data_IF_506445277803
#
_entry.id   IF_506445277803
#
_cell.length_a   1.000
_cell.length_b   1.000
_cell.length_c   1.000
_cell.angle_alpha   90.00
_cell.angle_beta   90.00
_cell.angle_gamma   90.00
#
_symmetry.space_group_name_H-M   'P 1'
#
loop_
_entity.id
_entity.type
_entity.pdbx_description
1 polymer ?
#
# COMPACT_ATOMS: atom_id res chain seq x y z
N UNK A 1 -63.21 67.50 9.06
CA UNK A 1 -63.02 66.12 8.63
C UNK A 1 -61.25 66.09 8.90
N UNK A 2 -61.16 65.66 9.91
CA UNK A 2 -59.22 65.06 10.46
C UNK A 2 -59.26 63.74 9.98
N UNK A 3 -58.31 63.73 8.70
CA UNK A 3 -57.35 62.08 8.92
C UNK A 3 -56.66 61.96 9.35
N UNK A 4 -56.39 60.95 9.86
CA UNK A 4 -55.41 60.30 10.68
C UNK A 4 -54.57 59.85 9.77
N UNK A 5 -53.42 59.93 10.11
CA UNK A 5 -52.15 59.20 8.79
C UNK A 5 -51.36 58.30 10.10
N UNK A 6 -51.43 57.18 10.12
CA UNK A 6 -50.88 56.01 10.71
C UNK A 6 -49.28 55.99 10.22
N UNK A 7 -48.55 56.02 10.69
CA UNK A 7 -46.83 55.90 10.57
C UNK A 7 -46.32 54.34 11.05
N UNK A 8 -46.44 53.30 9.77
CA UNK A 8 -45.53 52.09 10.37
C UNK A 8 -44.27 52.36 10.30
N UNK A 9 -44.44 52.23 11.33
CA UNK A 9 -42.22 52.07 11.51
C UNK A 9 -41.95 50.56 11.69
N UNK A 10 -41.34 49.91 10.59
CA UNK A 10 -40.88 48.94 10.59
C UNK A 10 -39.38 48.59 10.47
N UNK A 11 -39.80 48.15 11.63
CA UNK A 11 -38.20 47.50 12.70
C UNK A 11 -37.81 46.59 11.90
N UNK A 12 -36.32 47.25 11.16
CA UNK A 12 -35.33 46.09 10.74
C UNK A 12 -34.38 45.45 11.66
N UNK A 13 -34.93 44.27 12.36
CA UNK A 13 -33.91 43.61 12.89
C UNK A 13 -32.63 43.15 11.78
N UNK A 14 -31.64 43.43 12.04
CA UNK A 14 -30.15 43.12 11.42
C UNK A 14 -29.43 41.82 12.39
N UNK A 15 -30.37 40.68 12.16
CA UNK A 15 -29.51 39.65 12.94
C UNK A 15 -28.10 39.04 12.78
N UNK A 16 -27.22 39.75 13.19
CA UNK A 16 -25.84 39.27 13.01
C UNK A 16 -25.46 38.05 13.61
N UNK A 17 -25.15 37.02 12.24
CA UNK A 17 -25.08 36.05 12.43
C UNK A 17 -23.44 36.01 12.50
N UNK A 18 -22.67 35.24 14.05
CA UNK A 18 -21.48 35.33 14.24
C UNK A 18 -20.88 34.12 13.27
N UNK A 19 -20.06 34.67 12.02
CA UNK A 19 -19.19 33.98 11.49
C UNK A 19 -18.05 32.99 12.16
N UNK A 20 -18.12 32.08 12.25
CA UNK A 20 -17.17 31.19 12.64
C UNK A 20 -16.27 31.35 11.82
N UNK A 21 -14.70 32.47 12.26
CA UNK A 21 -13.52 32.57 12.19
C UNK A 21 -13.12 30.66 12.49
N UNK A 22 -13.05 30.18 11.35
CA UNK A 22 -11.97 28.97 11.10
C UNK A 22 -10.55 29.84 11.29
N UNK A 23 -9.92 29.59 12.41
CA UNK A 23 -8.28 29.42 12.72
C UNK A 23 -8.16 28.51 11.13
N UNK A 24 -7.25 29.29 10.60
CA UNK A 24 -6.36 28.39 9.60
C UNK A 24 -5.43 28.25 10.37
N UNK A 25 -5.48 26.65 11.11
CA UNK A 25 -4.29 25.77 11.33
C UNK A 25 -3.16 26.09 10.45
N UNK A 26 -2.39 27.31 10.74
CA UNK A 26 -1.35 26.76 9.57
C UNK A 26 -0.75 25.69 10.26
N UNK A 27 -1.01 24.69 8.52
CA UNK A 27 -0.19 23.39 8.53
C UNK A 27 0.88 22.98 8.58
N UNK A 28 1.41 22.81 10.22
CA UNK A 28 2.78 22.33 9.76
C UNK A 28 2.93 21.33 8.98
N UNK A 29 3.62 21.58 7.82
CA UNK A 29 3.75 20.37 6.37
C UNK A 29 4.60 19.27 7.49
N UNK A 30 3.72 18.17 8.12
CA UNK A 30 4.11 17.13 8.25
C UNK A 30 5.01 16.52 7.10
N UNK A 31 6.44 15.79 7.19
CA UNK A 31 7.07 15.28 5.89
C UNK A 31 6.33 14.38 5.91
N UNK A 32 5.59 13.64 4.98
CA UNK A 32 5.26 12.12 4.60
C UNK A 32 6.12 11.38 5.18
N UNK A 33 4.96 10.45 5.87
CA UNK A 33 6.14 9.09 6.15
C UNK A 33 6.28 8.44 5.49
N UNK A 34 7.67 7.43 5.85
CA UNK A 34 8.02 6.55 5.17
C UNK A 34 7.24 5.05 5.01
N UNK A 35 7.17 4.27 4.07
CA UNK A 35 5.88 3.37 3.77
C UNK A 35 6.64 1.86 3.23
N UNK A 36 6.63 1.07 4.74
CA UNK A 36 7.22 -0.53 4.42
C UNK A 36 6.52 -1.43 4.11
N UNK A 37 6.20 -2.07 3.08
CA UNK A 37 5.67 -3.16 2.72
C UNK A 37 6.22 -4.38 2.89
N UNK A 38 6.00 -5.62 3.35
CA UNK A 38 6.49 -6.69 3.71
C UNK A 38 5.43 -7.87 3.34
N UNK A 39 5.80 -8.50 2.62
CA UNK A 39 4.97 -9.59 1.63
C UNK A 39 5.78 -10.85 2.31
N UNK A 40 4.93 -12.02 2.59
CA UNK A 40 5.45 -13.24 2.73
C UNK A 40 4.92 -13.96 1.91
N UNK A 41 5.53 -14.99 0.77
CA UNK A 41 4.70 -16.03 0.07
C UNK A 41 4.72 -17.48 0.85
N UNK A 42 3.62 -18.13 0.89
CA UNK A 42 3.24 -19.02 0.98
C UNK A 42 3.71 -18.98 2.53
N UNK A 43 2.90 -18.08 3.62
CA UNK A 43 2.96 -18.32 5.02
C UNK A 43 1.74 -18.33 5.64
N UNK A 44 1.66 -19.60 6.22
CA UNK A 44 0.38 -19.65 7.14
C UNK A 44 0.10 -18.67 8.50
N UNK A 45 -0.93 -18.06 8.81
CA UNK A 45 -1.12 -17.85 10.24
C UNK A 45 -0.50 -18.38 11.38
N UNK A 46 -0.48 -19.68 11.24
CA UNK A 46 -0.12 -20.63 12.36
C UNK A 46 1.22 -20.15 12.46
N UNK A 47 1.88 -20.23 11.71
CA UNK A 47 3.93 -19.89 12.15
C UNK A 47 3.69 -18.60 12.40
N UNK A 48 2.90 -17.85 12.81
CA UNK A 48 3.31 -16.15 13.66
C UNK A 48 2.95 -16.72 15.15
N UNK A 49 3.93 -16.21 15.73
CA UNK A 49 3.46 -16.20 16.98
C UNK A 49 2.16 -15.47 17.82
N UNK A 50 2.55 -14.05 16.90
CA UNK A 50 1.33 -13.79 17.64
C UNK A 50 -0.40 -13.77 16.91
N UNK A 51 -0.92 -15.00 16.31
CA UNK A 51 -1.54 -15.24 15.74
C UNK A 51 -1.36 -17.01 16.47
N UNK A 52 -0.69 -17.69 16.23
CA UNK A 52 -0.39 -18.63 17.19
C UNK A 52 1.01 -19.46 17.68
N UNK A 53 1.07 -19.71 19.29
CA UNK A 53 2.24 -19.93 20.05
C UNK A 53 3.13 -21.42 19.47
N UNK A 54 1.91 -22.44 19.02
CA UNK A 54 2.12 -23.53 19.21
C UNK A 54 2.83 -24.68 18.24
N UNK A 55 4.08 -23.71 17.47
CA UNK A 55 4.88 -23.77 15.98
C UNK A 55 6.45 -23.45 16.33
N UNK A 56 6.33 -22.05 16.05
CA UNK A 56 7.27 -21.57 16.51
C UNK A 56 7.42 -19.81 16.67
N UNK A 57 7.97 -19.93 17.43
CA UNK A 57 8.47 -18.16 17.79
C UNK A 57 9.07 -16.86 17.16
N UNK A 58 8.45 -16.01 16.80
CA UNK A 58 8.18 -14.56 15.82
C UNK A 58 8.24 -13.49 16.42
N UNK A 59 9.38 -13.63 17.37
CA UNK A 59 9.39 -12.34 18.03
C UNK A 59 9.04 -10.68 17.77
N UNK A 60 10.41 -10.61 16.26
CA UNK A 60 10.12 -9.20 15.82
C UNK A 60 8.78 -9.10 14.32
N UNK A 61 8.07 -10.14 14.56
CA UNK A 61 6.95 -9.75 13.96
C UNK A 61 5.53 -9.37 15.12
N UNK A 62 5.66 -10.51 16.05
CA UNK A 62 5.02 -10.23 17.24
C UNK A 62 5.05 -8.56 17.53
N UNK A 63 6.51 -7.76 18.02
CA UNK A 63 6.75 -6.60 17.88
C UNK A 63 5.50 -6.24 16.74
N UNK A 64 5.51 -6.20 15.67
CA UNK A 64 4.41 -5.19 15.12
C UNK A 64 3.44 -5.33 15.57
N UNK A 65 3.10 -7.05 15.76
CA UNK A 65 1.35 -6.87 16.49
C UNK A 65 1.24 -6.05 17.63
N UNK A 66 1.99 -6.08 18.12
CA UNK A 66 1.99 -5.50 19.72
C UNK A 66 1.99 -4.11 19.67
N UNK A 67 3.02 -3.60 18.68
CA UNK A 67 3.21 -2.01 19.02
C UNK A 67 2.14 -1.55 17.56
N UNK A 68 1.43 -2.22 17.00
CA UNK A 68 0.26 -1.41 15.96
C UNK A 68 -0.92 -2.51 15.85
N UNK A 69 -1.20 -2.91 14.40
CA UNK A 69 -2.58 -3.35 14.85
C UNK A 69 -2.76 -4.98 13.83
N UNK A 70 -3.61 -5.87 14.79
CA UNK A 70 -3.22 -7.23 14.16
C UNK A 70 -4.73 -7.57 13.58
N UNK A 71 -5.11 -7.81 12.36
CA UNK A 71 -6.36 -8.06 11.92
C UNK A 71 -6.36 -9.71 11.84
N UNK A 72 -7.69 -9.69 12.60
CA UNK A 72 -7.85 -11.55 12.92
C UNK A 72 -9.09 -11.84 12.05
N UNK A 73 -9.74 -11.12 10.76
CA UNK A 73 -10.30 -11.23 10.08
C UNK A 73 -9.53 -10.41 8.89
N UNK A 74 -8.76 -11.13 7.70
CA UNK A 74 -8.27 -10.62 6.45
C UNK A 74 -8.57 -11.92 5.45
N UNK A 75 -9.09 -11.54 4.18
CA UNK A 75 -9.48 -12.41 3.02
C UNK A 75 -8.36 -11.47 1.90
N UNK A 76 -7.99 -12.97 0.94
CA UNK A 76 -7.20 -12.67 -0.03
C UNK A 76 -8.27 -12.16 -1.62
N UNK A 77 -7.97 -11.51 -2.26
CA UNK A 77 -9.01 -11.38 -3.40
C UNK A 77 -8.60 -12.79 -4.80
N UNK A 78 -7.37 -13.03 -4.29
CA UNK A 78 -6.78 -14.37 -5.60
C UNK A 78 -5.79 -14.97 -4.63
N UNK A 79 -5.74 -16.41 -4.45
CA UNK A 79 -4.62 -17.30 -3.47
C UNK A 79 -3.81 -17.40 -3.73
N UNK A 80 -3.51 -17.28 -5.33
CA UNK A 80 -2.43 -17.76 -6.18
C UNK A 80 -1.47 -16.73 -6.30
N UNK A 81 0.02 -16.84 -5.91
CA UNK A 81 1.05 -15.96 -5.87
C UNK A 81 1.05 -14.65 -7.13
N UNK A 82 1.18 -15.05 -8.01
CA UNK A 82 1.26 -14.22 -9.36
C UNK A 82 -0.13 -12.64 -9.13
N UNK A 83 -1.44 -13.76 -9.40
CA UNK A 83 -2.57 -12.53 -9.46
C UNK A 83 -3.10 -12.19 -7.74
N UNK A 84 -2.21 -12.40 -6.59
CA UNK A 84 -2.49 -11.99 -5.71
C UNK A 84 -1.66 -10.45 -5.90
N UNK A 85 -0.42 -10.72 -6.23
CA UNK A 85 0.64 -9.69 -6.00
C UNK A 85 0.05 -8.58 -7.37
N UNK A 86 -0.69 -8.91 -8.56
CA UNK A 86 -1.22 -8.06 -9.56
C UNK A 86 -2.41 -7.25 -8.69
N UNK A 87 -3.38 -8.16 -7.61
CA UNK A 87 -4.59 -7.77 -7.04
C UNK A 87 -4.12 -6.64 -6.18
N UNK A 88 -2.98 -6.64 -5.21
CA UNK A 88 -2.62 -6.08 -4.44
C UNK A 88 -2.06 -4.68 -5.27
N UNK A 89 -1.09 -4.85 -6.32
CA UNK A 89 -0.68 -3.43 -7.03
C UNK A 89 -2.16 -2.59 -7.28
N UNK A 90 -2.89 -3.29 -8.18
CA UNK A 90 -4.16 -2.42 -8.68
C UNK A 90 -4.96 -1.83 -7.48
N UNK A 91 -5.34 -2.89 -6.77
CA UNK A 91 -6.29 -2.86 -5.77
C UNK A 91 -7.55 -2.77 -6.53
N UNK A 92 -7.67 -3.85 -7.58
CA UNK A 92 -8.28 -4.52 -8.21
C UNK A 92 -8.62 -6.22 -8.65
N UNK A 93 -9.76 -6.66 -8.19
CA UNK A 93 -9.99 -8.36 -8.21
C UNK A 93 -9.13 -8.74 -9.72
N UNK A 94 -8.94 -10.25 -9.82
CA UNK A 94 -8.17 -11.09 -11.14
C UNK A 94 -8.76 -10.28 -12.16
N UNK A 95 -9.95 -10.85 -11.74
CA UNK A 95 -11.00 -10.90 -13.61
C UNK A 95 -10.92 -9.00 -14.01
N UNK A 96 -10.73 -8.44 -13.44
CA UNK A 96 -10.58 -6.91 -13.86
C UNK A 96 -9.24 -6.16 -13.91
N UNK A 97 -8.04 -6.67 -13.13
CA UNK A 97 -6.89 -6.68 -13.35
C UNK A 97 -6.33 -7.14 -14.78
N UNK A 98 -7.20 -8.29 -15.15
CA UNK A 98 -6.40 -9.42 -16.22
C UNK A 98 -5.75 -10.37 -16.05
N UNK A 99 -5.10 -10.53 -14.57
CA UNK A 99 -3.86 -11.60 -14.09
C UNK A 99 -4.85 -12.30 -13.51
N UNK A 100 -4.84 -13.33 -14.21
CA UNK A 100 -6.14 -14.50 -13.60
C UNK A 100 -5.35 -15.58 -12.65
N UNK A 101 -4.13 -15.72 -13.81
CA UNK A 101 -3.31 -16.78 -12.98
C UNK A 101 -1.65 -16.52 -13.48
N UNK A 102 -1.00 -17.71 -12.78
CA UNK A 102 0.49 -17.13 -13.45
C UNK A 102 1.14 -18.06 -14.76
N UNK A 103 0.28 -17.76 -15.44
CA UNK A 103 0.59 -18.56 -16.86
C UNK A 103 0.61 -16.67 -17.93
N UNK A 104 -0.06 -15.49 -17.33
CA UNK A 104 -0.38 -14.28 -17.65
C UNK A 104 1.05 -13.81 -17.43
N UNK A 105 0.72 -12.59 -18.41
CA UNK A 105 1.87 -11.55 -18.11
C UNK A 105 0.95 -10.07 -17.71
N UNK A 106 1.73 -9.88 -16.64
CA UNK A 106 0.79 -8.30 -15.89
C UNK A 106 1.45 -7.41 -16.53
N UNK A 107 -0.18 -6.74 -16.96
CA UNK A 107 0.10 -5.46 -17.90
C UNK A 107 0.39 -4.08 -17.29
N UNK A 108 1.40 -3.89 -17.38
CA UNK A 108 2.23 -2.76 -16.44
C UNK A 108 1.70 -1.48 -16.68
N UNK A 109 0.78 -1.28 -17.74
CA UNK A 109 0.56 0.07 -18.00
C UNK A 109 -0.72 0.81 -16.95
N UNK A 110 -1.03 -0.24 -16.44
CA UNK A 110 -2.49 0.06 -15.56
C UNK A 110 -1.78 0.59 -14.33
N UNK A 111 -2.52 1.68 -13.88
CA UNK A 111 -2.46 2.24 -13.01
C UNK A 111 -2.66 1.93 -11.24
N UNK A 112 -1.04 1.45 -10.56
CA UNK A 112 -0.94 0.98 -9.07
C UNK A 112 -0.77 1.77 -8.03
N UNK A 113 -0.59 1.36 -6.98
CA UNK A 113 -0.38 2.24 -5.62
C UNK A 113 0.88 3.04 -5.99
N UNK A 114 2.25 2.38 -6.44
CA UNK A 114 3.45 2.74 -6.60
C UNK A 114 3.64 4.16 -7.26
N UNK A 115 2.74 4.16 -8.78
CA UNK A 115 2.90 4.71 -9.31
C UNK A 115 2.03 6.02 -9.23
N UNK A 116 0.86 6.17 -7.73
CA UNK A 116 -0.09 6.75 -6.95
C UNK A 116 1.67 7.89 -6.33
N UNK A 117 1.95 6.83 -5.55
CA UNK A 117 3.26 7.15 -4.79
C UNK A 117 4.23 7.82 -5.18
N UNK A 118 4.81 7.77 -6.19
CA UNK A 118 5.76 8.45 -7.31
C UNK A 118 5.17 9.77 -7.47
N UNK A 119 3.65 9.59 -8.10
CA UNK A 119 2.89 11.07 -8.55
C UNK A 119 2.47 11.78 -7.02
N UNK A 120 2.74 11.77 -5.43
CA UNK A 120 2.97 11.82 -4.38
C UNK A 120 3.95 12.93 -3.69
N UNK A 121 5.85 12.25 -4.85
CA UNK A 121 6.55 12.65 -4.61
C UNK A 121 7.54 11.91 -3.90
N UNK A 122 6.73 10.24 -3.83
CA UNK A 122 8.05 9.49 -2.92
C UNK A 122 8.73 8.89 -3.43
N UNK A 123 9.95 8.53 -3.42
CA UNK A 123 10.62 7.38 -4.37
C UNK A 123 9.85 6.40 -3.69
N UNK A 124 10.07 4.93 -4.82
CA UNK A 124 9.54 3.89 -4.29
C UNK A 124 10.57 2.56 -4.81
N UNK A 125 10.75 1.47 -4.35
CA UNK A 125 11.39 0.21 -4.55
C UNK A 125 10.54 -0.64 -4.36
N UNK A 126 10.87 -2.03 -5.10
CA UNK A 126 10.63 -3.64 -4.75
C UNK A 126 11.47 -4.27 -5.07
N UNK A 127 11.89 -5.04 -3.71
CA UNK A 127 12.84 -5.93 -3.53
C UNK A 127 12.60 -7.10 -3.74
N UNK A 128 12.91 -8.63 -3.84
CA UNK A 128 12.58 -9.78 -3.67
C UNK A 128 11.59 -10.64 -4.88
N UNK A 129 10.77 -11.22 -4.40
CA UNK A 129 9.68 -12.00 -5.55
C UNK A 129 9.00 -11.03 -6.38
N UNK A 130 8.75 -10.93 -7.03
CA UNK A 130 7.80 -10.06 -8.24
C UNK A 130 6.59 -11.03 -8.74
N UNK A 131 7.24 -12.02 -9.19
CA UNK A 131 5.98 -13.40 -10.08
C UNK A 131 4.92 -12.52 -11.07
N UNK A 132 5.36 -11.52 -11.77
CA UNK A 132 4.40 -11.00 -12.89
C UNK A 132 4.90 -11.16 -14.37
N UNK A 133 5.91 -11.67 -14.70
CA UNK A 133 5.86 -12.27 -16.12
C UNK A 133 6.19 -10.61 -16.67
N UNK A 134 6.23 -9.54 -16.04
CA UNK A 134 6.79 -8.12 -16.74
C UNK A 134 7.79 -7.81 -15.66
N UNK A 135 8.37 -6.98 -16.65
CA UNK A 135 9.60 -5.82 -15.87
C UNK A 135 8.41 -5.07 -14.21
N UNK A 136 9.09 -4.61 -13.51
CA UNK A 136 8.12 -3.69 -12.59
C UNK A 136 8.33 -2.35 -13.43
N UNK A 137 7.03 -2.05 -12.63
CA UNK A 137 7.01 -0.32 -13.59
C UNK A 137 5.99 0.50 -12.09
N UNK A 138 6.45 1.82 -11.83
CA UNK A 138 6.06 2.58 -11.18
C UNK A 138 7.37 2.44 -9.46
N UNK A 139 8.24 2.23 -10.13
CA UNK A 139 9.95 1.72 -8.85
C UNK A 139 10.74 2.67 -9.84
N UNK A 140 11.48 3.34 -8.54
CA UNK A 140 12.63 4.11 -8.97
C UNK A 140 13.61 2.99 -8.75
N UNK A 141 13.72 2.33 -8.24
CA UNK A 141 14.25 0.93 -8.08
C UNK A 141 13.76 -0.25 -7.71
N UNK A 142 14.26 -1.75 -8.65
CA UNK A 142 13.84 -2.95 -8.34
C UNK A 142 14.87 -3.82 -8.75
N UNK A 143 15.21 -4.75 -7.72
CA UNK A 143 15.70 -5.83 -7.38
C UNK A 143 14.72 -7.00 -7.40
N UNK A 144 14.72 -8.18 -8.68
CA UNK A 144 13.53 -9.05 -8.47
C UNK A 144 13.69 -10.56 -8.76
N UNK A 145 13.66 -11.57 -8.00
CA UNK A 145 13.38 -12.63 -8.22
C UNK A 145 13.03 -13.53 -9.38
N UNK A 146 13.84 -13.88 -10.24
CA UNK A 146 12.97 -14.31 -11.55
C UNK A 146 12.35 -15.44 -11.67
N UNK A 147 10.93 -15.09 -11.68
CA UNK A 147 9.63 -16.07 -11.50
C UNK A 147 9.87 -16.54 -10.67
N UNK A 148 9.69 -17.88 -9.69
CA UNK A 148 9.30 -18.43 -8.42
C UNK A 148 11.02 -17.95 -7.65
N UNK A 149 11.47 -17.63 -8.41
CA UNK A 149 12.84 -17.97 -7.70
C UNK A 149 13.47 -18.84 -7.16
N UNK A 150 14.70 -18.79 -6.93
CA UNK A 150 15.41 -20.45 -6.16
C UNK A 150 15.66 -20.11 -5.09
N UNK A 151 15.37 -20.88 -3.83
CA UNK A 151 15.96 -20.60 -2.30
C UNK A 151 17.70 -20.39 -2.05
N UNK A 152 18.04 -20.99 -3.05
CA UNK A 152 19.78 -20.91 -2.49
C UNK A 152 20.26 -20.38 -3.91
N UNK A 153 21.21 -19.17 -4.01
CA UNK A 153 22.05 -18.91 -5.37
C UNK A 153 21.06 -18.26 -5.92
N UNK A 154 20.25 -17.39 -5.58
CA UNK A 154 19.38 -16.81 -6.68
C UNK A 154 19.52 -16.35 -7.72
N UNK A 155 18.99 -16.23 -9.08
CA UNK A 155 19.43 -14.94 -9.87
C UNK A 155 18.19 -14.14 -9.46
N UNK A 156 18.62 -12.67 -9.40
CA UNK A 156 17.34 -11.21 -9.53
C UNK A 156 18.00 -10.69 -11.30
N UNK A 157 17.30 -9.66 -11.12
CA UNK A 157 17.32 -8.92 -11.82
C UNK A 157 17.43 -7.48 -11.46
N UNK A 158 18.41 -6.66 -11.48
CA UNK A 158 19.09 -5.09 -10.71
C UNK A 158 18.25 -4.41 -11.59
N UNK A 159 17.44 -3.63 -11.90
CA UNK A 159 17.14 -2.43 -13.00
C UNK A 159 16.98 -2.97 -14.09
N UNK A 160 17.14 -3.87 -14.43
CA UNK A 160 17.07 -4.83 -15.80
C UNK A 160 18.59 -5.73 -16.13
N UNK A 161 19.46 -5.88 -15.08
CA UNK A 161 20.31 -6.14 -14.88
C UNK A 161 20.91 -7.73 -14.74
N UNK A 162 20.86 -8.92 -15.33
CA UNK A 162 20.58 -10.15 -13.78
C UNK A 162 21.61 -10.21 -13.77
N UNK A 163 21.71 -10.95 -12.38
CA UNK A 163 22.85 -11.25 -11.45
C UNK A 163 22.43 -12.15 -10.56
N UNK A 164 23.51 -13.23 -10.39
CA UNK A 164 23.49 -14.33 -9.20
C UNK A 164 24.12 -14.20 -8.22
N UNK A 165 23.31 -14.03 -6.96
CA UNK A 165 23.93 -13.42 -5.60
C UNK A 165 24.11 -14.72 -4.99
N UNK A 166 25.23 -15.23 -4.22
CA UNK A 166 25.44 -16.55 -3.54
C UNK A 166 24.71 -16.16 -1.97
N UNK A 167 23.82 -17.45 -1.64
CA UNK A 167 23.22 -17.12 -0.18
C UNK A 167 22.24 -17.74 -0.54
N UNK A 168 21.21 -17.94 0.75
CA UNK A 168 19.60 -17.92 0.83
C UNK A 168 19.26 -16.77 0.51
N UNK A 169 17.91 -16.64 -0.43
CA UNK A 169 17.18 -16.00 -1.15
C UNK A 169 16.39 -15.26 -0.09
N UNK A 170 15.82 -15.69 1.34
CA UNK A 170 15.62 -14.49 2.06
C UNK A 170 16.08 -13.57 2.78
N UNK A 171 17.74 -14.37 3.25
CA UNK A 171 18.73 -13.26 3.75
C UNK A 171 19.36 -12.33 2.67
N UNK A 172 19.39 -12.78 1.66
CA UNK A 172 19.49 -11.81 0.39
C UNK A 172 18.41 -10.91 -0.10
N UNK A 173 17.53 -10.33 -0.03
CA UNK A 173 16.10 -9.58 0.08
C UNK A 173 16.16 -8.84 1.12
N UNK A 174 16.58 -9.66 2.35
CA UNK A 174 16.71 -8.35 3.31
C UNK A 174 17.94 -7.62 3.53
N UNK A 175 19.11 -8.05 2.90
CA UNK A 175 20.09 -7.03 2.56
C UNK A 175 20.02 -6.15 1.57
N UNK A 176 19.30 -6.57 0.86
CA UNK A 176 19.62 -5.37 -0.37
C UNK A 176 18.00 -4.62 -0.13
#
# INVERSE_FOLDING_TARGET
MKTNQLFLLTGLVAVTLPACVQKDKKGVSEKPMNILYIMCDDHSYQTISAYDHRFIETPNIDRIANEGVRFTNSFVANSLSGPSRACLLTGKHSHKNGFTDNTKRFDGSQQTFPKLLQQAGYQTAVVGKWHLTSDPTGFDYWNILIGQGDYYNPYFIDNGEKKQIEGYATNITTDL
#
